data_IF_398214008848
#
_entry.id   IF_398214008848
#
_cell.length_a   1.000
_cell.length_b   1.000
_cell.length_c   1.000
_cell.angle_alpha   90.00
_cell.angle_beta   90.00
_cell.angle_gamma   90.00
#
_symmetry.space_group_name_H-M   'P 1'
#
loop_
_entity.id
_entity.type
_entity.pdbx_description
1 polymer ?
#
# COMPACT_ATOMS: atom_id res chain seq x y z
N UNK A 1 3.26 -67.82 10.92
CA UNK A 1 2.16 -67.96 10.72
C UNK A 1 0.97 -67.25 11.65
N UNK A 2 0.51 -66.25 11.64
CA UNK A 2 -0.85 -65.81 10.80
C UNK A 2 -0.80 -64.25 10.14
N UNK A 3 -1.21 -64.18 8.89
CA UNK A 3 -1.31 -62.82 8.57
C UNK A 3 -2.85 -62.67 8.36
N UNK A 4 -3.26 -61.29 8.95
CA UNK A 4 -5.05 -61.09 8.73
C UNK A 4 -4.77 -59.48 8.61
N UNK A 5 -4.20 -58.89 7.35
CA UNK A 5 -5.58 -59.01 6.52
C UNK A 5 -6.79 -58.41 6.69
N UNK A 6 -7.00 -56.64 6.01
CA UNK A 6 -7.92 -55.62 5.87
C UNK A 6 -9.86 -56.19 5.98
N UNK A 7 -10.33 -54.97 5.86
CA UNK A 7 -10.59 -54.42 4.85
C UNK A 7 -10.27 -52.74 4.94
N UNK A 8 -10.08 -51.94 4.39
CA UNK A 8 -9.96 -50.61 3.60
C UNK A 8 -11.64 -50.29 3.41
N UNK A 9 -12.25 -49.02 4.08
CA UNK A 9 -13.50 -48.81 3.54
C UNK A 9 -13.13 -47.37 3.34
N UNK A 10 -13.21 -47.34 1.97
CA UNK A 10 -13.90 -45.71 1.77
C UNK A 10 -15.22 -45.21 1.63
N UNK A 11 -15.98 -44.54 2.25
CA UNK A 11 -16.77 -43.53 2.59
C UNK A 11 -16.98 -42.13 2.23
N UNK A 12 -16.26 -42.21 1.19
CA UNK A 12 -17.84 -40.82 0.28
C UNK A 12 -18.73 -40.35 0.99
N UNK A 13 -18.63 -38.82 0.60
CA UNK A 13 -19.75 -38.49 1.88
C UNK A 13 -19.58 -36.80 2.30
N UNK A 14 -19.12 -35.91 1.32
CA UNK A 14 -19.37 -34.45 1.42
C UNK A 14 -20.27 -34.29 1.62
N UNK A 15 -20.93 -33.78 3.03
CA UNK A 15 -21.92 -33.17 3.69
C UNK A 15 -22.02 -31.74 2.98
N UNK A 16 -22.50 -30.96 1.69
CA UNK A 16 -22.78 -29.83 1.50
C UNK A 16 -24.17 -29.60 2.20
N UNK A 17 -24.03 -28.63 3.22
CA UNK A 17 -24.92 -28.05 4.71
C UNK A 17 -24.80 -26.67 3.88
N UNK A 18 -26.06 -26.59 3.21
CA UNK A 18 -26.37 -24.74 2.81
C UNK A 18 -27.66 -24.47 3.50
N UNK A 19 -26.58 -24.33 4.77
CA UNK A 19 -27.64 -22.95 6.05
C UNK A 19 -26.71 -21.80 6.09
N UNK A 20 -26.72 -20.36 5.98
CA UNK A 20 -27.76 -19.40 5.10
C UNK A 20 -28.06 -18.73 6.23
N UNK A 21 -27.12 -17.55 6.74
CA UNK A 21 -27.38 -16.70 7.33
C UNK A 21 -26.74 -15.23 7.34
N UNK A 22 -27.73 -14.40 6.25
CA UNK A 22 -27.38 -13.11 5.99
C UNK A 22 -26.41 -12.10 7.63
N UNK A 23 -25.24 -12.20 7.28
CA UNK A 23 -25.08 -11.23 8.60
C UNK A 23 -24.46 -9.07 7.98
N UNK A 24 -25.66 -8.60 8.03
CA UNK A 24 -25.61 -7.36 7.45
C UNK A 24 -24.28 -6.51 7.77
N UNK A 25 -23.61 -5.83 6.81
CA UNK A 25 -22.38 -4.59 7.01
C UNK A 25 -23.11 -3.78 7.51
N UNK A 26 -23.47 -3.40 8.80
CA UNK A 26 -23.70 -1.89 9.19
C UNK A 26 -22.72 -1.07 8.71
N UNK A 27 -22.82 0.16 7.79
CA UNK A 27 -22.05 0.73 7.64
C UNK A 27 -23.05 2.06 8.62
N UNK A 28 -22.13 1.81 9.64
CA UNK A 28 -22.26 3.64 10.69
C UNK A 28 -21.71 4.95 9.64
N UNK A 29 -22.87 5.09 8.82
CA UNK A 29 -22.76 6.50 8.31
C UNK A 29 -23.64 7.17 8.91
N UNK A 30 -23.31 7.68 9.86
CA UNK A 30 -24.02 9.10 11.09
C UNK A 30 -24.66 9.92 10.02
N UNK A 31 -25.53 10.26 9.25
CA UNK A 31 -26.53 10.85 8.39
C UNK A 31 -27.31 12.19 9.11
N UNK A 32 -26.56 13.24 9.86
CA UNK A 32 -26.81 14.35 10.17
C UNK A 32 -27.18 15.36 9.01
N UNK A 33 -28.41 14.69 8.35
CA UNK A 33 -29.36 15.74 7.38
C UNK A 33 -30.66 16.97 8.63
N UNK A 34 -29.64 18.06 8.64
CA UNK A 34 -30.67 19.31 8.88
C UNK A 34 -31.41 20.19 7.45
N UNK A 35 -32.89 19.02 7.55
CA UNK A 35 -33.53 19.65 6.51
C UNK A 35 -33.46 21.22 6.78
N UNK A 36 -33.82 22.15 5.93
CA UNK A 36 -33.91 23.76 5.54
C UNK A 36 -33.96 23.84 4.33
N UNK A 37 -35.34 24.66 4.52
CA UNK A 37 -36.34 24.49 3.41
C UNK A 37 -35.90 25.87 2.45
N UNK A 38 -36.61 24.89 1.09
CA UNK A 38 -36.34 25.87 0.19
C UNK A 38 -36.26 27.25 -0.25
N UNK A 39 -35.45 28.03 -1.26
CA UNK A 39 -35.14 29.86 -1.61
C UNK A 39 -34.90 29.60 -2.96
N UNK A 40 -35.52 29.61 -4.21
CA UNK A 40 -35.75 30.01 -5.17
C UNK A 40 -34.66 30.99 -5.67
N UNK A 41 -34.13 30.77 -6.92
CA UNK A 41 -32.78 31.55 -7.66
C UNK A 41 -32.27 31.14 -8.57
N UNK A 42 -32.43 31.16 -9.84
CA UNK A 42 -31.31 30.59 -11.03
C UNK A 42 -30.13 31.87 -11.23
N UNK A 43 -29.28 30.95 -11.06
CA UNK A 43 -27.62 31.94 -11.15
C UNK A 43 -27.15 31.59 -12.88
N UNK A 44 -26.65 32.15 -13.25
CA UNK A 44 -26.13 32.32 -14.55
C UNK A 44 -24.81 31.20 -14.16
N UNK A 45 -24.15 30.43 -15.00
CA UNK A 45 -23.22 29.72 -14.87
C UNK A 45 -21.71 30.67 -14.53
N UNK A 46 -20.53 30.48 -14.20
CA UNK A 46 -19.45 31.66 -13.53
C UNK A 46 -18.56 31.60 -15.22
N UNK A 47 -18.23 32.76 -15.60
CA UNK A 47 -17.77 32.91 -16.97
C UNK A 47 -16.09 32.49 -16.30
N UNK A 48 -15.50 31.22 -17.16
CA UNK A 48 -14.67 31.11 -17.14
C UNK A 48 -13.49 31.98 -18.54
N UNK A 49 -12.70 32.51 -17.04
CA UNK A 49 -11.78 33.50 -17.18
C UNK A 49 -10.92 32.77 -18.08
N UNK A 50 -10.75 32.23 -19.03
CA UNK A 50 -9.47 31.95 -19.99
C UNK A 50 -8.55 32.62 -19.79
N UNK A 51 -7.08 33.01 -19.12
CA UNK A 51 -6.29 33.71 -18.83
C UNK A 51 -5.51 33.35 -20.59
N UNK A 52 -5.53 33.80 -21.36
CA UNK A 52 -5.10 34.13 -22.59
C UNK A 52 -3.31 34.29 -22.54
N UNK A 53 -2.78 32.98 -22.31
CA UNK A 53 -1.14 33.38 -22.37
C UNK A 53 -0.77 34.42 -23.57
N UNK A 54 -0.26 35.24 -23.29
CA UNK A 54 0.35 35.88 -24.67
C UNK A 54 1.96 35.10 -25.00
N UNK A 55 2.25 34.58 -26.28
CA UNK A 55 3.46 34.07 -26.69
C UNK A 55 4.73 34.45 -26.52
N UNK A 56 4.77 36.13 -26.21
CA UNK A 56 5.18 37.01 -26.24
C UNK A 56 6.24 36.86 -24.70
N UNK A 57 6.06 36.52 -23.75
CA UNK A 57 6.62 35.75 -22.26
C UNK A 57 7.83 35.13 -22.54
N UNK A 58 8.10 34.42 -23.29
CA UNK A 58 8.85 33.10 -23.66
C UNK A 58 10.27 33.82 -23.87
N UNK A 59 10.84 34.70 -24.06
CA UNK A 59 11.81 35.38 -24.42
C UNK A 59 12.62 36.58 -23.50
N UNK A 60 12.29 36.36 -22.24
CA UNK A 60 12.84 37.56 -21.48
C UNK A 60 13.47 36.81 -20.04
N UNK A 61 13.58 35.28 -20.41
CA UNK A 61 14.22 34.39 -19.26
C UNK A 61 15.55 33.64 -20.14
N UNK A 62 16.31 33.83 -20.97
CA UNK A 62 17.89 34.24 -20.85
C UNK A 62 18.29 34.71 -20.52
N UNK A 63 19.88 34.16 -19.66
CA UNK A 63 20.67 34.54 -18.71
C UNK A 63 20.38 34.30 -17.66
N UNK A 64 20.36 32.91 -16.46
CA UNK A 64 21.17 32.80 -15.55
C UNK A 64 21.23 31.54 -15.36
N UNK A 65 22.35 30.29 -15.55
CA UNK A 65 22.15 29.27 -15.14
C UNK A 65 21.28 28.22 -15.88
N UNK A 66 22.88 27.20 -16.71
CA UNK A 66 22.84 25.98 -17.37
C UNK A 66 22.27 24.99 -17.00
N UNK A 67 21.36 24.80 -15.38
CA UNK A 67 21.03 24.02 -14.91
C UNK A 67 19.23 23.76 -16.15
N UNK A 68 19.21 21.86 -16.32
CA UNK A 68 17.93 22.03 -16.81
C UNK A 68 17.36 21.63 -15.85
N UNK A 69 15.68 21.95 -15.82
CA UNK A 69 14.74 21.96 -14.81
C UNK A 69 14.48 20.72 -14.40
N UNK A 70 14.97 20.35 -13.24
CA UNK A 70 14.17 19.21 -12.36
C UNK A 70 13.04 18.74 -12.57
N UNK A 71 13.41 17.37 -13.47
CA UNK A 71 12.07 17.03 -14.41
C UNK A 71 11.21 15.99 -12.88
N UNK A 72 11.98 15.14 -11.98
CA UNK A 72 10.99 14.53 -11.27
C UNK A 72 11.70 14.62 -9.75
N UNK A 73 10.57 14.56 -9.13
CA UNK A 73 11.38 14.32 -7.23
C UNK A 73 10.57 13.87 -6.28
N UNK A 74 11.44 13.10 -5.80
CA UNK A 74 11.02 12.37 -4.65
C UNK A 74 10.91 12.62 -3.45
N UNK A 75 9.42 13.11 -2.86
CA UNK A 75 9.07 13.24 -1.52
C UNK A 75 8.87 11.87 -0.65
N UNK A 76 9.10 11.27 -0.62
CA UNK A 76 8.66 9.56 0.06
C UNK A 76 9.74 9.42 1.36
N UNK A 77 9.37 9.53 2.58
CA UNK A 77 10.16 8.73 3.64
C UNK A 77 11.79 8.30 3.59
N UNK A 78 12.86 8.88 3.71
CA UNK A 78 13.46 9.69 5.00
C UNK A 78 13.26 11.59 4.41
N UNK A 79 12.77 11.16 2.93
CA UNK A 79 13.47 12.79 2.45
C UNK A 79 12.32 13.91 3.27
N UNK A 80 12.84 14.73 3.99
CA UNK A 80 12.20 16.11 4.40
C UNK A 80 11.36 17.03 2.95
N UNK A 81 12.27 16.96 2.45
CA UNK A 81 12.61 18.89 1.77
C UNK A 81 12.21 18.22 0.04
N UNK A 82 12.20 16.48 -0.15
CA UNK A 82 12.15 16.20 -1.22
C UNK A 82 13.08 16.43 -2.53
N UNK A 83 13.91 15.22 -2.48
CA UNK A 83 14.87 15.38 -3.56
C UNK A 83 14.53 15.51 -5.05
N UNK A 84 15.20 16.51 -5.36
CA UNK A 84 14.94 16.47 -7.05
C UNK A 84 16.14 15.94 -8.04
N UNK A 85 15.44 16.05 -9.36
CA UNK A 85 16.36 15.01 -10.48
C UNK A 85 16.42 15.40 -11.46
N UNK A 86 17.50 15.98 -12.28
CA UNK A 86 17.49 16.24 -13.41
C UNK A 86 16.81 15.61 -15.03
N UNK A 87 17.17 13.87 -14.35
CA UNK A 87 16.31 12.75 -15.38
C UNK A 87 15.76 12.01 -14.83
N UNK A 88 15.02 11.19 -15.51
CA UNK A 88 14.33 10.12 -14.93
C UNK A 88 15.01 8.91 -14.71
N UNK A 89 16.37 8.59 -15.18
CA UNK A 89 16.98 7.23 -14.83
C UNK A 89 17.68 7.38 -13.58
N UNK A 90 18.18 9.00 -13.06
CA UNK A 90 18.61 8.67 -11.77
C UNK A 90 17.53 9.26 -10.51
N UNK A 91 16.41 9.45 -10.96
CA UNK A 91 14.90 9.04 -10.02
C UNK A 91 15.18 7.40 -9.85
N UNK A 92 14.89 6.81 -10.89
CA UNK A 92 14.48 5.74 -10.76
C UNK A 92 15.71 4.45 -10.00
N UNK A 93 17.03 5.04 -10.37
CA UNK A 93 17.97 4.74 -9.51
C UNK A 93 18.09 4.63 -7.94
N UNK A 94 17.14 6.20 -7.90
CA UNK A 94 17.48 5.91 -6.52
C UNK A 94 16.24 6.10 -5.91
N UNK A 95 15.22 5.66 -6.38
CA UNK A 95 13.60 5.08 -6.10
C UNK A 95 14.22 3.37 -5.13
N UNK A 96 15.06 3.12 -6.36
CA UNK A 96 15.24 1.80 -6.51
C UNK A 96 16.41 1.07 -5.03
N UNK A 97 17.47 2.11 -4.97
CA UNK A 97 17.82 1.87 -3.77
C UNK A 97 17.49 2.40 -2.43
N UNK A 98 16.56 3.45 -2.51
CA UNK A 98 16.54 4.13 -0.90
C UNK A 98 14.98 3.31 -0.60
N UNK A 99 14.55 3.04 -1.95
CA UNK A 99 12.50 3.10 -1.04
C UNK A 99 12.24 1.65 -1.85
N UNK A 100 12.63 0.62 -2.55
CA UNK A 100 12.41 -0.78 -2.99
C UNK A 100 12.77 -1.67 -1.54
N UNK A 101 12.15 -2.48 -1.23
CA UNK A 101 12.63 -3.97 -0.46
C UNK A 101 13.07 -3.24 0.93
N UNK A 102 11.67 -1.34 1.38
CA UNK A 102 11.92 -1.35 2.66
C UNK A 102 10.98 -1.66 3.88
N UNK A 103 11.53 -2.08 5.17
CA UNK A 103 10.41 -1.98 6.06
C UNK A 103 9.68 -0.56 6.66
N UNK A 104 8.70 -1.13 6.42
CA UNK A 104 7.54 0.15 6.97
C UNK A 104 7.57 0.17 8.31
N UNK A 105 8.11 -0.37 9.31
CA UNK A 105 8.19 -0.71 10.91
C UNK A 105 9.55 0.02 10.67
N UNK A 106 10.67 -0.86 10.86
CA UNK A 106 12.16 -0.60 11.20
C UNK A 106 13.04 0.57 10.20
N UNK A 107 12.35 0.93 8.81
CA UNK A 107 12.90 1.58 8.03
C UNK A 107 14.01 1.01 7.07
N UNK A 108 14.59 -0.34 7.51
CA UNK A 108 15.29 -1.15 6.77
C UNK A 108 15.00 -1.27 5.76
N UNK A 109 16.31 -0.67 4.57
CA UNK A 109 16.04 -1.54 2.99
C UNK A 109 16.98 -2.78 2.97
N UNK A 110 16.51 -3.87 1.85
CA UNK A 110 16.77 -5.16 1.69
C UNK A 110 17.37 -5.04 0.45
N UNK A 111 17.99 -6.29 0.00
CA UNK A 111 18.60 -6.42 -1.40
C UNK A 111 17.40 -7.27 -2.28
N UNK A 112 16.40 -7.78 -1.47
CA UNK A 112 15.21 -8.70 -1.86
C UNK A 112 13.81 -8.53 -1.51
N UNK A 113 12.86 -8.60 -2.15
CA UNK A 113 12.10 -9.07 -1.33
C UNK A 113 11.89 -9.86 -0.37
N UNK A 114 12.01 -11.23 -0.88
CA UNK A 114 12.29 -12.20 -0.06
C UNK A 114 13.05 -12.06 1.70
N UNK A 115 13.65 -11.73 1.74
CA UNK A 115 14.89 -11.24 2.40
C UNK A 115 13.97 -10.17 3.66
N UNK A 116 13.59 -8.97 2.89
CA UNK A 116 12.09 -8.42 3.54
C UNK A 116 11.16 -9.08 4.06
N UNK A 117 10.74 -10.24 3.65
CA UNK A 117 10.01 -10.97 4.09
C UNK A 117 10.26 -11.72 5.20
N UNK A 118 11.05 -12.32 5.21
CA UNK A 118 11.68 -13.38 6.18
C UNK A 118 11.70 -12.43 7.30
N UNK A 119 12.73 -10.89 7.31
CA UNK A 119 12.72 -10.23 8.04
C UNK A 119 11.68 -9.63 8.94
N UNK A 120 10.48 -9.48 8.09
CA UNK A 120 8.96 -8.97 8.83
C UNK A 120 8.76 -10.02 9.61
N UNK A 121 8.72 -11.65 9.15
CA UNK A 121 8.48 -12.96 9.53
C UNK A 121 8.62 -13.20 11.24
N UNK A 122 10.11 -13.00 11.16
CA UNK A 122 11.44 -13.09 12.23
C UNK A 122 11.66 -11.94 13.39
N UNK A 123 11.46 -10.94 13.14
CA UNK A 123 11.56 -9.41 13.34
C UNK A 123 10.39 -9.12 14.06
N UNK A 124 9.35 -8.83 13.35
CA UNK A 124 8.46 -7.93 13.35
C UNK A 124 6.90 -8.95 13.83
N UNK A 125 6.49 -10.12 13.64
CA UNK A 125 5.84 -10.90 13.66
C UNK A 125 5.35 -11.26 15.56
N UNK A 126 4.85 -10.46 16.18
CA UNK A 126 4.52 -9.85 17.09
C UNK A 126 3.83 -11.42 17.85
N UNK A 127 2.70 -12.39 16.92
CA UNK A 127 2.14 -13.63 17.32
C UNK A 127 3.50 -14.95 17.05
N UNK A 128 4.35 -14.67 16.17
CA UNK A 128 6.05 -15.57 16.57
C UNK A 128 6.95 -15.17 17.94
N UNK A 129 6.73 -13.70 18.32
CA UNK A 129 6.80 -13.34 19.24
C UNK A 129 6.64 -14.22 20.61
N UNK A 130 4.88 -14.22 21.07
CA UNK A 130 4.22 -14.42 21.82
C UNK A 130 4.28 -16.35 21.70
N UNK A 131 4.74 -17.13 20.20
CA UNK A 131 4.62 -18.44 20.49
C UNK A 131 5.88 -18.92 20.96
N UNK A 132 7.23 -18.23 21.11
CA UNK A 132 8.00 -18.31 21.41
C UNK A 132 8.36 -18.55 23.04
N UNK A 133 7.54 -17.27 23.52
CA UNK A 133 7.55 -17.13 24.90
C UNK A 133 7.00 -18.14 25.95
N UNK A 134 5.63 -18.84 24.59
CA UNK A 134 5.05 -19.74 24.94
C UNK A 134 5.35 -21.29 24.91
N UNK A 135 6.67 -21.24 24.70
CA UNK A 135 7.44 -22.61 24.66
C UNK A 135 7.59 -23.35 23.42
N UNK A 136 6.65 -22.69 22.81
CA UNK A 136 6.09 -23.67 21.21
C UNK A 136 7.28 -23.67 19.94
N UNK A 137 8.64 -23.94 20.63
CA UNK A 137 9.80 -24.77 19.93
C UNK A 137 9.35 -25.52 19.50
N UNK A 138 9.51 -26.49 18.37
CA UNK A 138 9.31 -27.58 18.06
C UNK A 138 10.29 -28.73 18.04
N UNK A 139 11.07 -28.28 19.44
CA UNK A 139 12.09 -28.90 19.11
C UNK A 139 11.92 -30.75 20.95
N UNK A 140 10.95 -31.06 20.58
CA UNK A 140 10.43 -32.48 21.40
C UNK A 140 10.56 -33.58 20.32
N UNK A 141 11.43 -34.02 19.45
CA UNK A 141 11.52 -35.00 19.25
C UNK A 141 12.93 -35.97 19.39
N UNK A 142 12.98 -36.55 20.95
CA UNK A 142 13.92 -37.08 21.41
C UNK A 142 15.22 -38.22 20.47
#
# INVERSE_FOLDING_TARGET
MKRSREPDDEVSGYRTSSLGDDAAIDHNSSSAICSRESSSAAAPPPAVKIVQLDPESSRAQEQLSAVPPSVMKCSLPPHKEGLSFPSYEEYEAHYHKAHTNRCLECRKNFPSEHLLVVHIEECHDSLAAVRRERGEHTNDLG
#
